data_IF_757861643151
#
_entry.id   IF_757861643151
#
_cell.length_a   1.000
_cell.length_b   1.000
_cell.length_c   1.000
_cell.angle_alpha   90.00
_cell.angle_beta   90.00
_cell.angle_gamma   90.00
#
_symmetry.space_group_name_H-M   'P 1'
#
loop_
_entity.id
_entity.type
_entity.pdbx_description
1 polymer ?
#
# COMPACT_ATOMS: atom_id res chain seq x y z
N UNK A 1 -1.55 -6.23 -16.04
CA UNK A 1 -0.67 -5.23 -15.27
C UNK A 1 -1.01 -4.78 -13.92
N UNK A 2 0.18 -5.42 -13.34
CA UNK A 2 0.10 -5.50 -11.61
C UNK A 2 -0.18 -4.61 -10.83
N UNK A 3 -0.91 -4.19 -10.33
CA UNK A 3 -1.32 -2.84 -9.23
C UNK A 3 -0.63 -3.52 -8.02
N UNK A 4 0.13 -2.15 -7.34
CA UNK A 4 0.66 -2.44 -5.88
C UNK A 4 0.23 -1.09 -5.38
N UNK A 5 0.05 -1.40 -3.88
CA UNK A 5 -0.52 -0.51 -3.02
C UNK A 5 1.07 0.12 -2.13
N UNK A 6 1.54 0.98 -2.07
CA UNK A 6 3.30 1.53 -1.40
C UNK A 6 2.40 1.92 0.04
N UNK A 7 2.65 1.42 1.36
CA UNK A 7 2.26 2.08 2.18
C UNK A 7 3.45 2.45 3.28
N UNK A 8 3.68 3.62 3.02
CA UNK A 8 4.66 4.37 4.35
C UNK A 8 4.89 5.54 4.79
N UNK A 9 4.99 6.07 5.37
CA UNK A 9 4.79 7.65 6.21
C UNK A 9 5.54 8.62 5.58
N UNK A 10 6.76 8.10 5.16
CA UNK A 10 7.81 8.81 4.31
C UNK A 10 7.60 9.01 2.74
N UNK A 11 6.94 10.41 2.33
CA UNK A 11 6.65 10.80 1.10
C UNK A 11 8.20 9.82 0.32
N UNK A 12 9.14 10.82 0.32
CA UNK A 12 10.62 10.40 -0.32
C UNK A 12 10.68 8.73 -0.99
N UNK A 13 10.25 8.15 0.53
CA UNK A 13 10.23 6.42 0.38
C UNK A 13 9.71 5.99 -0.85
N UNK A 14 8.35 6.47 -0.91
CA UNK A 14 7.04 6.07 -1.25
C UNK A 14 7.22 6.81 -3.07
N UNK A 15 7.65 7.79 -3.23
CA UNK A 15 7.63 8.52 -4.38
C UNK A 15 9.22 7.68 -5.44
N UNK A 16 10.24 7.32 -4.30
CA UNK A 16 11.27 6.42 -5.43
C UNK A 16 10.78 4.71 -5.44
N UNK A 17 9.94 4.30 -4.63
CA UNK A 17 9.51 3.18 -4.73
C UNK A 17 8.32 3.26 -5.64
N UNK A 18 7.73 4.30 -6.06
CA UNK A 18 6.74 4.49 -6.88
C UNK A 18 7.32 4.41 -8.41
N UNK A 19 8.20 5.51 -8.33
CA UNK A 19 9.19 5.18 -9.41
C UNK A 19 9.60 4.38 -10.25
N UNK A 20 10.39 3.50 -9.42
CA UNK A 20 10.69 2.13 -9.69
C UNK A 20 9.87 1.05 -10.43
N UNK A 21 8.89 1.01 -9.81
CA UNK A 21 7.83 0.45 -10.21
C UNK A 21 7.21 0.43 -11.45
N UNK A 22 6.78 1.92 -11.31
CA UNK A 22 6.02 2.36 -12.82
C UNK A 22 7.01 2.26 -13.60
N UNK A 23 8.61 2.00 -13.83
CA UNK A 23 8.86 1.54 -14.99
C UNK A 23 9.10 0.59 -15.44
N UNK A 24 8.40 -0.02 -14.44
CA UNK A 24 8.16 -1.57 -14.84
C UNK A 24 6.53 -1.77 -15.56
N UNK A 25 6.12 -1.26 -15.86
CA UNK A 25 4.64 -1.52 -16.24
C UNK A 25 3.50 -1.18 -15.07
N UNK A 26 4.35 -1.63 -13.88
CA UNK A 26 2.89 -1.53 -12.83
C UNK A 26 2.26 -0.48 -12.75
N UNK A 27 0.80 -0.30 -12.09
CA UNK A 27 -0.05 0.60 -11.54
C UNK A 27 0.62 0.66 -9.94
N UNK A 28 0.64 1.78 -9.93
CA UNK A 28 0.64 2.40 -8.05
C UNK A 28 0.24 2.97 -7.37
N UNK A 29 -0.41 3.10 -6.69
CA UNK A 29 -1.07 3.77 -5.47
C UNK A 29 -0.43 4.21 -4.06
N UNK A 30 -0.93 4.95 -3.93
CA UNK A 30 0.06 5.21 -2.48
C UNK A 30 -0.70 5.51 -0.93
N UNK A 31 -0.17 5.47 -0.57
CA UNK A 31 -0.37 5.25 1.06
C UNK A 31 0.16 6.06 2.15
N UNK A 32 -0.27 7.04 2.86
CA UNK A 32 1.04 7.51 3.89
C UNK A 32 0.50 7.16 5.30
N UNK A 33 -1.02 6.46 5.33
CA UNK A 33 -1.11 5.69 7.10
C UNK A 33 -1.75 4.48 6.83
N UNK A 34 -2.08 4.19 8.02
CA UNK A 34 -3.18 3.06 7.62
C UNK A 34 -4.25 3.07 7.78
N UNK A 35 -4.62 3.99 8.02
CA UNK A 35 -6.66 4.44 7.52
C UNK A 35 -6.69 4.34 5.92
N UNK A 36 -5.67 4.95 5.70
CA UNK A 36 -5.72 5.45 3.82
C UNK A 36 -5.34 4.40 2.87
N UNK A 37 -4.76 3.51 3.84
CA UNK A 37 -3.96 1.99 3.17
C UNK A 37 -5.42 1.29 3.07
N UNK A 38 -6.15 0.76 4.34
CA UNK A 38 -7.02 0.01 4.28
C UNK A 38 -8.32 1.21 3.71
N UNK A 39 -8.59 2.24 3.62
CA UNK A 39 -9.66 2.63 2.33
C UNK A 39 -9.33 2.31 1.28
N UNK A 40 -7.95 2.71 0.54
CA UNK A 40 -7.74 2.15 -0.87
C UNK A 40 -7.68 0.66 -1.23
N UNK A 41 -7.43 0.11 -0.57
CA UNK A 41 -7.81 -1.68 -0.52
C UNK A 41 -9.16 -1.94 -0.62
N UNK A 42 -9.94 -1.21 0.09
CA UNK A 42 -11.86 -1.33 -0.22
C UNK A 42 -12.11 -1.28 -1.20
N UNK A 43 -11.60 0.07 -2.06
CA UNK A 43 -11.83 0.79 -3.59
C UNK A 43 -11.64 0.07 -4.32
N UNK A 44 -9.82 -0.79 -4.40
CA UNK A 44 -9.40 -1.80 -5.20
C UNK A 44 -9.27 -3.23 -5.17
N UNK A 45 -9.07 -3.50 -6.16
CA UNK A 45 -8.04 -4.83 -5.60
C UNK A 45 -6.51 -4.81 -5.97
N UNK A 46 -5.76 -4.85 -5.15
CA UNK A 46 -4.26 -5.04 -5.68
C UNK A 46 -3.56 -6.43 -5.13
N UNK A 47 -2.41 -6.44 -6.70
CA UNK A 47 -1.84 -8.09 -6.39
C UNK A 47 -0.80 -7.90 -5.67
N UNK A 48 -0.06 -6.70 -5.01
CA UNK A 48 0.47 -6.70 -4.05
C UNK A 48 0.91 -5.16 -2.99
N UNK A 49 0.99 -5.54 -1.77
CA UNK A 49 0.61 -4.24 -0.90
C UNK A 49 1.86 -4.52 -0.24
N UNK A 50 3.02 -3.04 -0.51
CA UNK A 50 4.42 -3.13 0.39
C UNK A 50 3.81 -2.54 1.71
N UNK A 51 4.27 -2.24 2.55
CA UNK A 51 3.65 -2.15 4.10
C UNK A 51 5.05 -1.92 4.94
N UNK A 52 4.90 -0.65 5.07
CA UNK A 52 5.82 -0.56 6.56
C UNK A 52 5.05 -0.88 8.25
N UNK A 53 5.63 -0.86 8.58
CA UNK A 53 4.99 -1.77 10.01
C UNK A 53 4.57 -0.92 11.26
N UNK A 54 5.37 0.22 10.97
CA UNK A 54 5.47 1.24 12.21
C UNK A 54 4.69 2.89 11.42
N UNK A 55 3.55 2.41 10.92
CA UNK A 55 2.70 3.16 10.70
C UNK A 55 2.17 3.98 11.45
N UNK A 56 1.92 5.36 11.46
CA UNK A 56 0.81 5.99 12.03
C UNK A 56 -0.69 5.92 12.50
N UNK A 57 -1.19 6.01 13.58
CA UNK A 57 -2.93 5.25 13.96
C UNK A 57 -3.01 3.80 13.86
N UNK A 58 -2.08 3.13 13.30
CA UNK A 58 -2.34 1.63 13.09
C UNK A 58 -1.40 1.06 12.97
N UNK A 59 -1.12 -0.33 13.24
CA UNK A 59 0.64 -0.94 13.70
C UNK A 59 0.13 -1.71 12.29
N UNK A 60 1.71 -1.84 11.56
CA UNK A 60 1.37 -2.40 10.15
C UNK A 60 0.94 -4.10 10.30
N UNK A 61 0.92 -4.94 11.49
CA UNK A 61 -0.10 -5.73 11.54
C UNK A 61 -1.53 -5.94 11.26
N UNK A 62 -1.93 -4.94 11.94
CA UNK A 62 -3.58 -4.44 11.96
C UNK A 62 -3.73 -4.36 10.62
N UNK A 63 -2.88 -3.42 9.91
CA UNK A 63 -3.11 -3.06 8.63
C UNK A 63 -3.27 -3.82 8.09
N UNK A 64 -2.47 -4.87 7.85
CA UNK A 64 -2.12 -6.11 6.77
C UNK A 64 -3.38 -7.07 6.97
N UNK A 65 -3.88 -7.10 7.97
CA UNK A 65 -4.69 -7.97 8.25
C UNK A 65 -6.31 -7.49 8.21
N UNK A 66 -6.34 -5.92 7.92
CA UNK A 66 -7.76 -5.52 7.74
C UNK A 66 -7.65 -5.53 5.90
N UNK A 67 -6.62 -5.74 5.47
CA UNK A 67 -6.49 -5.39 4.03
C UNK A 67 -7.21 -6.85 3.45
N UNK A 68 -6.45 -7.97 4.14
CA UNK A 68 -6.61 -9.25 3.87
C UNK A 68 -8.34 -9.85 4.19
N UNK A 69 -8.75 -8.93 4.80
CA UNK A 69 -10.14 -8.98 4.63
C UNK A 69 -11.43 -8.90 3.68
N UNK A 70 -10.33 -7.49 2.41
CA UNK A 70 -11.19 -7.29 1.55
C UNK A 70 -10.40 -8.07 0.47
N UNK A 71 -9.22 -8.38 0.18
CA UNK A 71 -8.27 -8.91 -0.48
C UNK A 71 -8.15 -10.44 -0.31
N UNK A 72 -7.39 -11.19 -1.56
CA UNK A 72 -7.13 -12.44 -1.36
C UNK A 72 -5.90 -12.42 -1.22
N UNK A 73 -4.99 -11.19 -1.54
CA UNK A 73 -3.72 -11.15 -1.09
C UNK A 73 -2.69 -11.92 0.18
#
# INVERSE_FOLDING_TARGET
MARVLVVDDEKLIVKGIRFSLEQDGMEVDCAYDGNEAIEKAKEREYDVVLLDVMLPGHDGFEVCQAIREFSEM
#
